data_IF_089834426248
#
_entry.id   IF_089834426248
#
_cell.length_a   1.000
_cell.length_b   1.000
_cell.length_c   1.000
_cell.angle_alpha   90.00
_cell.angle_beta   90.00
_cell.angle_gamma   90.00
#
_symmetry.space_group_name_H-M   'P 1'
#
loop_
_entity.id
_entity.type
_entity.pdbx_description
1 polymer ?
#
# COMPACT_ATOMS: atom_id res chain seq x y z
N UNK A 1 -14.57 28.45 1.05
CA UNK A 1 -13.79 29.58 -0.12
C UNK A 1 -13.80 27.99 -0.65
N UNK A 2 -14.52 27.79 -2.45
CA UNK A 2 -14.04 26.95 -2.93
C UNK A 2 -12.05 27.05 -3.90
N UNK A 3 -11.62 25.70 -3.45
CA UNK A 3 -10.07 25.65 -3.61
C UNK A 3 -10.10 25.63 -5.40
N UNK A 4 -9.29 26.50 -5.92
CA UNK A 4 -9.02 26.11 -7.18
C UNK A 4 -8.36 24.94 -7.47
N UNK A 5 -8.90 23.70 -8.67
CA UNK A 5 -8.09 22.27 -8.86
C UNK A 5 -7.06 22.49 -9.76
N UNK A 6 -5.96 22.15 -9.40
CA UNK A 6 -4.28 22.01 -10.00
C UNK A 6 -5.01 21.46 -11.37
N UNK A 7 -3.93 21.96 -12.27
CA UNK A 7 -4.16 21.27 -13.37
C UNK A 7 -2.65 20.65 -14.21
N UNK A 8 -2.03 20.37 -13.54
CA UNK A 8 -0.83 19.58 -13.55
C UNK A 8 0.25 20.81 -13.89
N UNK A 9 0.15 21.74 -13.74
CA UNK A 9 1.18 22.97 -14.33
C UNK A 9 2.11 23.46 -13.10
N UNK A 10 3.60 23.47 -13.51
CA UNK A 10 4.52 24.07 -12.61
C UNK A 10 4.02 25.50 -11.81
N UNK A 11 4.01 25.50 -10.19
CA UNK A 11 3.41 26.90 -9.87
C UNK A 11 4.57 27.03 -8.43
N UNK A 12 4.39 28.55 -7.95
CA UNK A 12 4.98 28.71 -6.80
C UNK A 12 3.48 28.52 -5.69
N UNK A 13 3.18 28.28 -5.87
CA UNK A 13 1.59 27.89 -5.24
C UNK A 13 1.45 26.75 -4.34
N UNK A 14 0.98 26.50 -3.21
CA UNK A 14 1.10 25.33 -2.33
C UNK A 14 -0.61 24.60 -2.62
N UNK A 15 -0.35 23.00 -2.87
CA UNK A 15 -1.18 22.43 -3.43
C UNK A 15 -1.61 21.23 -2.09
N UNK A 16 -2.53 21.16 -2.13
CA UNK A 16 -3.49 19.83 -1.51
C UNK A 16 -4.03 18.78 -2.14
N UNK A 17 -3.49 17.63 -2.33
CA UNK A 17 -3.74 16.52 -2.51
C UNK A 17 -4.33 15.50 -1.50
N UNK A 18 -5.27 15.09 -2.00
CA UNK A 18 -6.47 14.07 -1.14
C UNK A 18 -6.66 13.04 -1.70
N UNK A 19 -6.50 11.89 -1.02
CA UNK A 19 -7.52 10.74 -1.40
C UNK A 19 -8.99 10.73 -1.22
N UNK A 20 -9.84 9.46 -2.20
CA UNK A 20 -11.39 9.72 -2.50
C UNK A 20 -11.89 8.25 -1.66
N UNK A 21 -12.76 8.13 -2.40
CA UNK A 21 -13.26 6.39 -1.82
C UNK A 21 -12.50 5.36 -2.30
N UNK A 22 -10.88 5.71 -3.07
CA UNK A 22 -10.10 4.60 -3.47
C UNK A 22 -9.94 3.74 -2.18
N UNK A 23 -9.33 2.49 -2.81
CA UNK A 23 -8.72 1.40 -2.10
C UNK A 23 -7.47 1.81 -1.93
N UNK A 24 -6.64 1.16 -0.75
CA UNK A 24 -5.45 1.23 -0.70
C UNK A 24 -4.55 1.19 -1.54
N UNK A 25 -4.41 0.24 -2.30
CA UNK A 25 -3.87 -0.30 -3.29
C UNK A 25 -3.43 0.66 -4.82
N UNK A 26 -4.64 1.27 -4.62
CA UNK A 26 -4.84 2.57 -5.36
C UNK A 26 -3.90 4.10 -4.91
N UNK A 27 -3.97 4.49 -3.68
CA UNK A 27 -4.04 4.95 -3.05
C UNK A 27 -1.93 4.58 -2.71
N UNK A 28 -1.44 3.71 -2.87
CA UNK A 28 -0.12 3.77 -2.64
C UNK A 28 0.60 3.59 -4.46
N UNK A 29 -0.20 3.34 -5.43
CA UNK A 29 0.30 3.74 -6.73
C UNK A 29 0.31 4.85 -7.22
N UNK A 30 -0.61 5.39 -6.67
CA UNK A 30 -0.87 6.99 -7.25
C UNK A 30 0.39 8.28 -6.16
N UNK A 31 0.38 7.13 -4.41
CA UNK A 31 1.43 8.40 -3.81
C UNK A 31 2.73 8.22 -4.37
N UNK A 32 3.15 7.24 -5.21
CA UNK A 32 4.52 7.57 -5.72
C UNK A 32 4.73 8.72 -6.73
N UNK A 33 3.96 9.21 -6.90
CA UNK A 33 3.85 10.39 -8.02
C UNK A 33 4.10 12.12 -7.22
N UNK A 34 3.82 11.92 -5.79
CA UNK A 34 4.34 13.04 -4.81
C UNK A 34 5.71 13.39 -4.51
N UNK A 35 6.25 12.80 -4.93
CA UNK A 35 7.55 13.43 -5.09
C UNK A 35 8.04 14.39 -6.60
N UNK A 36 7.17 14.03 -7.67
CA UNK A 36 7.46 14.73 -8.45
C UNK A 36 6.37 16.04 -8.32
N UNK A 37 4.93 16.16 -7.91
CA UNK A 37 4.18 17.09 -7.59
C UNK A 37 5.05 17.85 -6.61
N UNK A 38 6.09 17.44 -5.62
CA UNK A 38 6.44 18.29 -4.78
C UNK A 38 7.87 19.58 -5.74
N UNK A 39 8.36 18.44 -6.78
CA UNK A 39 8.99 19.39 -7.38
C UNK A 39 8.46 20.75 -8.28
N UNK A 40 6.79 20.32 -8.63
CA UNK A 40 6.15 21.33 -9.06
C UNK A 40 5.52 22.43 -8.44
N UNK A 41 6.22 22.22 -7.57
CA UNK A 41 4.98 23.65 -6.35
C UNK A 41 6.06 23.81 -5.57
N UNK A 42 5.14 24.88 -4.28
CA UNK A 42 6.01 25.39 -3.21
C UNK A 42 6.07 24.88 -2.04
N UNK A 43 4.75 23.90 -1.94
CA UNK A 43 4.73 23.26 -1.10
C UNK A 43 3.17 21.99 -1.35
N UNK A 44 3.44 20.75 -1.00
CA UNK A 44 2.42 19.87 -1.07
C UNK A 44 2.07 19.25 0.34
N UNK A 45 0.83 19.50 0.45
CA UNK A 45 0.35 18.82 1.76
C UNK A 45 -0.51 17.42 1.23
N UNK A 46 -0.46 16.08 1.78
CA UNK A 46 -1.36 14.87 1.38
C UNK A 46 -2.38 14.08 2.64
N UNK A 47 -3.17 14.25 2.02
CA UNK A 47 -4.44 13.17 2.87
C UNK A 47 -4.15 11.85 2.36
N UNK A 48 -3.98 11.07 3.16
CA UNK A 48 -3.99 9.81 2.46
C UNK A 48 -4.98 8.92 3.83
N UNK A 49 -5.54 7.56 3.45
CA UNK A 49 -5.48 6.79 4.10
C UNK A 49 -4.73 6.60 5.90
N UNK A 50 -5.15 6.49 7.17
CA UNK A 50 -4.65 7.03 7.91
C UNK A 50 -3.91 5.42 8.16
N UNK A 51 -4.26 4.68 7.81
CA UNK A 51 -3.23 3.13 7.82
C UNK A 51 -1.58 3.66 6.85
N UNK A 52 -2.20 4.35 6.43
CA UNK A 52 -0.92 3.90 5.37
C UNK A 52 0.09 5.78 5.87
N UNK A 53 -0.13 6.55 6.80
CA UNK A 53 0.77 7.44 7.33
C UNK A 53 1.99 7.08 8.17
N UNK A 54 2.60 6.24 8.77
CA UNK A 54 3.55 5.54 9.23
C UNK A 54 4.07 5.32 7.99
N UNK A 55 4.04 4.47 6.73
CA UNK A 55 4.72 4.35 5.69
C UNK A 55 4.94 5.36 4.63
N UNK A 56 3.99 6.51 4.38
CA UNK A 56 4.12 7.68 3.78
C UNK A 56 5.34 8.64 4.67
N UNK A 57 5.07 8.95 6.09
CA UNK A 57 6.00 9.61 6.69
C UNK A 57 7.25 9.24 7.13
N UNK A 58 7.60 7.99 6.80
CA UNK A 58 9.05 7.44 6.76
C UNK A 58 9.41 7.54 5.33
N UNK A 59 9.18 7.36 4.40
CA UNK A 59 9.50 7.59 2.51
C UNK A 59 9.20 8.83 2.51
N UNK A 60 8.65 9.66 2.91
CA UNK A 60 8.82 10.98 1.97
C UNK A 60 8.68 12.26 3.47
N UNK A 61 10.03 12.27 4.39
CA UNK A 61 9.47 12.87 5.55
C UNK A 61 9.34 14.69 5.42
N UNK A 62 9.72 14.99 4.27
CA UNK A 62 9.43 16.04 4.07
C UNK A 62 7.88 16.65 3.26
N UNK A 63 7.55 15.60 3.24
CA UNK A 63 5.94 15.98 2.57
C UNK A 63 4.87 16.07 3.67
N UNK A 64 3.99 17.13 4.12
CA UNK A 64 3.11 17.26 5.13
C UNK A 64 2.11 16.29 4.62
N UNK A 65 1.75 15.21 5.86
CA UNK A 65 0.99 14.34 5.85
C UNK A 65 -0.65 14.70 6.91
N UNK A 66 -1.57 15.20 6.29
CA UNK A 66 -2.98 15.34 7.03
C UNK A 66 -3.23 14.38 7.30
N UNK A 67 -3.57 14.14 8.51
CA UNK A 67 -3.92 12.64 10.11
C UNK A 67 -5.10 12.64 9.98
N UNK A 68 -5.99 13.57 9.55
CA UNK A 68 -7.53 13.28 9.63
C UNK A 68 -8.47 14.32 8.77
N UNK A 69 -9.74 14.02 8.67
CA UNK A 69 -10.55 14.60 7.91
C UNK A 69 -10.48 16.21 8.59
N UNK A 70 -10.61 16.53 9.77
CA UNK A 70 -10.79 17.78 10.51
C UNK A 70 -9.25 18.20 9.96
N UNK A 71 -8.24 17.81 10.14
CA UNK A 71 -6.73 18.65 9.35
C UNK A 71 -7.19 18.85 8.05
N UNK A 72 -7.69 17.94 7.01
CA UNK A 72 -7.87 17.87 5.86
C UNK A 72 -9.25 19.10 5.45
N UNK A 73 -10.12 19.31 6.55
CA UNK A 73 -10.97 20.90 6.19
C UNK A 73 -10.31 22.17 6.74
N UNK A 74 -9.05 21.86 7.53
CA UNK A 74 -8.76 23.28 7.93
C UNK A 74 -6.90 23.65 6.92
N UNK A 75 -6.88 22.74 6.31
CA UNK A 75 -5.36 22.58 5.29
C UNK A 75 -5.84 23.70 5.06
N UNK A 76 -4.80 24.93 4.47
CA UNK A 76 -4.39 26.01 4.01
C UNK A 76 -4.06 26.09 2.68
N UNK A 77 -4.25 25.50 1.81
CA UNK A 77 -3.53 25.50 0.36
C UNK A 77 -4.19 26.20 -1.21
N UNK A 78 -3.67 26.81 -1.54
CA UNK A 78 -4.35 27.78 -2.80
C UNK A 78 -4.91 27.17 -3.86
N UNK A 79 -4.30 25.47 -4.38
CA UNK A 79 -5.18 24.60 -5.30
C UNK A 79 -5.03 23.07 -4.55
N UNK A 80 -6.19 22.48 -5.10
CA UNK A 80 -6.35 21.04 -4.53
C UNK A 80 -6.54 20.00 -6.05
N UNK A 81 -5.81 18.83 -5.35
CA UNK A 81 -6.36 17.87 -6.33
C UNK A 81 -6.27 16.21 -5.99
N UNK A 82 -7.09 15.97 -6.52
CA UNK A 82 -7.44 14.69 -5.83
C UNK A 82 -6.37 13.38 -6.21
N UNK A 83 -6.10 12.66 -5.59
CA UNK A 83 -4.99 11.43 -5.58
C UNK A 83 -4.91 11.16 -6.99
N UNK A 84 -6.22 10.27 -7.40
CA UNK A 84 -6.10 9.79 -8.12
C UNK A 84 -6.34 10.57 -9.73
N UNK A 85 -6.23 11.82 -9.69
CA UNK A 85 -6.36 12.40 -10.79
C UNK A 85 -4.68 12.87 -11.43
N UNK A 86 -3.73 12.36 -10.49
CA UNK A 86 -2.29 12.99 -10.71
C UNK A 86 -1.76 12.24 -11.57
N UNK A 87 -2.32 11.04 -12.12
CA UNK A 87 -1.57 10.21 -13.69
C UNK A 87 -2.31 11.15 -14.71
N UNK A 88 -3.46 11.12 -14.83
CA UNK A 88 -3.53 12.38 -16.21
C UNK A 88 -3.12 13.40 -16.35
N UNK A 89 -2.61 13.91 -14.57
CA UNK A 89 -2.14 15.55 -15.14
C UNK A 89 -0.67 15.67 -15.08
N UNK A 90 0.27 14.76 -15.34
CA UNK A 90 1.87 14.70 -14.73
C UNK A 90 2.09 13.62 -16.14
N UNK A 91 1.51 12.29 -16.43
CA UNK A 91 1.90 11.40 -17.17
C UNK A 91 0.91 11.41 -18.79
N UNK A 92 1.53 12.33 -19.96
CA UNK A 92 0.90 13.05 -20.89
C UNK A 92 1.35 11.95 -21.95
N UNK A 93 3.17 11.42 -21.58
CA UNK A 93 3.18 10.74 -22.81
C UNK A 93 3.69 8.91 -22.01
N UNK A 94 3.85 8.08 -22.75
CA UNK A 94 4.48 6.71 -22.55
C UNK A 94 5.87 6.98 -21.66
N UNK A 95 6.81 8.12 -22.22
CA UNK A 95 8.23 8.03 -22.08
C UNK A 95 8.17 9.24 -20.43
N UNK A 96 7.03 9.80 -19.94
CA UNK A 96 7.03 10.02 -18.24
C UNK A 96 6.95 8.95 -17.46
N UNK A 97 6.67 7.75 -17.77
CA UNK A 97 6.91 6.15 -17.07
C UNK A 97 7.87 6.20 -17.55
N UNK A 98 9.31 6.20 -17.84
CA UNK A 98 10.81 5.74 -17.97
C UNK A 98 11.38 6.34 -16.23
N UNK A 99 10.54 7.39 -15.65
CA UNK A 99 10.80 7.82 -14.75
C UNK A 99 10.44 6.82 -13.17
N UNK A 100 10.64 5.45 -13.57
CA UNK A 100 10.57 4.15 -12.73
C UNK A 100 11.20 4.58 -11.43
N UNK A 101 10.19 5.55 -10.55
CA UNK A 101 10.31 4.75 -8.88
C UNK A 101 10.61 3.15 -8.40
N UNK A 102 12.16 2.84 -8.29
CA UNK A 102 11.61 1.30 -7.59
C UNK A 102 11.12 1.97 -6.16
N UNK A 103 10.63 0.61 -5.77
CA UNK A 103 10.08 1.26 -4.52
C UNK A 103 10.40 1.89 -3.66
N UNK A 104 9.36 2.48 -3.81
CA UNK A 104 9.55 4.36 -2.46
C UNK A 104 9.13 4.04 -1.22
N UNK A 105 8.21 3.25 -0.93
CA UNK A 105 8.04 2.65 0.59
C UNK A 105 8.82 1.79 1.01
N UNK A 106 8.96 2.32 2.38
CA UNK A 106 10.10 1.66 3.22
C UNK A 106 9.72 0.91 4.50
N UNK A 107 9.65 -0.40 4.75
CA UNK A 107 9.17 -0.90 6.37
C UNK A 107 10.39 -0.76 7.35
N UNK A 108 9.27 -0.63 8.51
CA UNK A 108 10.26 -0.52 9.41
C UNK A 108 11.42 -1.40 9.75
N UNK A 109 12.80 -1.32 9.99
CA UNK A 109 13.60 -2.19 10.12
C UNK A 109 13.22 -2.60 11.45
N UNK A 110 13.10 -2.00 12.82
CA UNK A 110 12.70 -2.72 14.01
C UNK A 110 11.19 -3.81 13.67
N UNK A 111 10.73 -3.46 13.36
CA UNK A 111 9.42 -4.78 13.10
C UNK A 111 10.32 -5.50 12.35
N UNK A 112 10.77 -5.61 10.93
CA UNK A 112 11.38 -6.26 10.27
C UNK A 112 11.50 -7.75 11.33
N UNK A 113 12.69 -6.94 11.82
CA UNK A 113 13.31 -8.00 12.77
C UNK A 113 12.66 -8.78 13.89
N UNK A 114 11.31 -7.45 14.60
CA UNK A 114 10.73 -8.56 15.55
C UNK A 114 9.98 -9.30 14.86
N UNK A 115 9.45 -9.38 13.69
CA UNK A 115 8.51 -9.78 12.90
C UNK A 115 9.60 -11.57 12.54
N UNK A 116 10.70 -11.47 12.04
CA UNK A 116 11.32 -12.47 12.05
C UNK A 116 11.98 -13.09 13.16
N UNK A 117 12.01 -12.66 14.04
CA UNK A 117 12.23 -13.28 15.52
C UNK A 117 10.89 -14.06 16.08
N UNK A 118 9.92 -13.70 15.59
CA UNK A 118 8.42 -14.30 15.88
C UNK A 118 8.07 -15.14 15.15
N UNK A 119 8.46 -15.25 13.84
CA UNK A 119 8.16 -16.00 12.85
C UNK A 119 9.29 -17.22 12.77
N UNK A 120 10.44 -16.95 13.54
CA UNK A 120 11.77 -17.96 13.19
C UNK A 120 12.35 -18.05 12.15
N UNK A 121 12.20 -16.58 11.14
CA UNK A 121 12.45 -17.16 9.68
C UNK A 121 14.06 -16.83 9.40
N UNK A 122 15.11 -17.08 10.41
CA UNK A 122 16.20 -16.62 9.91
C UNK A 122 16.96 -17.86 9.07
N UNK A 123 17.61 -18.02 7.81
CA UNK A 123 18.07 -18.78 6.85
C UNK A 123 17.13 -19.32 5.91
N UNK A 124 15.74 -18.88 6.20
CA UNK A 124 14.61 -18.96 5.71
C UNK A 124 14.18 -18.59 4.32
N UNK A 125 13.89 -19.08 3.12
CA UNK A 125 13.14 -18.41 2.15
C UNK A 125 11.65 -18.24 2.07
N UNK A 126 11.18 -16.79 2.45
CA UNK A 126 9.90 -16.75 3.09
C UNK A 126 8.96 -16.49 1.55
N UNK A 127 7.70 -16.77 1.71
CA UNK A 127 7.30 -16.24 0.17
C UNK A 127 5.75 -15.64 0.86
N UNK A 128 5.73 -15.01 0.65
CA UNK A 128 4.23 -14.05 1.15
C UNK A 128 3.20 -14.25 0.26
N UNK A 129 2.06 -14.89 0.62
CA UNK A 129 0.90 -15.18 -0.58
C UNK A 129 -0.31 -14.23 -0.11
N UNK A 130 -1.22 -13.84 -1.13
CA UNK A 130 -2.43 -13.52 -0.76
C UNK A 130 -2.75 -14.08 -2.05
N UNK A 131 -4.91 -14.41 -2.42
CA UNK A 131 -5.36 -15.52 -3.12
C UNK A 131 -6.46 -14.87 -2.96
N UNK A 132 -7.41 -14.09 -2.27
CA UNK A 132 -8.35 -13.79 -2.45
C UNK A 132 -8.93 -12.17 -2.10
N UNK A 133 -10.12 -11.17 -2.78
CA UNK A 133 -10.36 -10.50 -2.58
C UNK A 133 -11.67 -10.52 -2.52
N UNK A 134 -12.12 -9.59 -0.72
CA UNK A 134 -13.27 -9.32 -0.09
C UNK A 134 -14.44 -8.63 -0.58
N UNK A 135 -13.52 -7.63 -1.68
CA UNK A 135 -14.64 -6.91 -2.57
C UNK A 135 -16.08 -7.48 -3.18
N UNK A 136 -16.71 -7.09 -2.73
CA UNK A 136 -18.23 -8.46 -3.13
C UNK A 136 -18.67 -7.62 -4.94
N UNK A 137 -18.01 -6.84 -5.31
CA UNK A 137 -18.53 -7.05 -6.91
C UNK A 137 -17.81 -7.59 -7.90
N UNK A 138 -16.19 -7.73 -7.29
CA UNK A 138 -15.28 -8.73 -8.33
C UNK A 138 -14.99 -9.65 -7.55
N UNK A 139 -15.15 -10.12 -6.60
CA UNK A 139 -14.33 -11.39 -5.44
C UNK A 139 -14.70 -12.55 -6.53
N UNK A 140 -15.28 -13.14 -6.98
CA UNK A 140 -15.26 -14.27 -8.05
C UNK A 140 -13.83 -13.81 -8.96
N UNK A 141 -13.92 -12.96 -9.62
CA UNK A 141 -12.73 -12.66 -11.18
C UNK A 141 -11.68 -12.46 -10.35
N UNK A 142 -11.41 -11.58 -9.40
CA UNK A 142 -9.82 -11.09 -8.66
C UNK A 142 -9.68 -12.77 -7.36
N UNK A 143 -10.01 -13.57 -7.51
CA UNK A 143 -9.82 -14.61 -6.13
C UNK A 143 -9.55 -16.37 -6.99
N UNK A 144 -8.42 -16.80 -6.35
CA UNK A 144 -7.88 -18.09 -6.47
C UNK A 144 -8.02 -18.98 -5.47
N UNK A 145 -8.66 -20.23 -5.79
CA UNK A 145 -8.64 -21.06 -4.10
C UNK A 145 -7.14 -20.69 -3.62
N UNK A 146 -6.88 -20.99 -2.47
CA UNK A 146 -5.64 -21.40 -2.21
C UNK A 146 -4.90 -22.52 -2.10
N UNK A 147 -6.06 -23.77 -2.20
CA UNK A 147 -5.70 -25.45 -2.96
C UNK A 147 -5.35 -25.26 -4.55
N UNK A 148 -5.28 -24.34 -5.51
CA UNK A 148 -5.38 -24.20 -6.65
C UNK A 148 -3.53 -23.53 -6.67
N UNK A 149 -2.87 -23.17 -5.51
CA UNK A 149 -1.57 -22.71 -5.53
C UNK A 149 -0.79 -23.99 -5.06
N UNK A 150 -1.26 -25.06 -4.37
CA UNK A 150 -0.64 -26.27 -4.27
C UNK A 150 0.40 -26.57 -5.35
N UNK A 151 0.51 -26.90 -6.54
CA UNK A 151 1.35 -27.08 -7.60
C UNK A 151 2.08 -25.76 -7.85
N UNK A 152 2.10 -24.34 -7.14
CA UNK A 152 3.32 -23.23 -7.22
C UNK A 152 4.47 -24.16 -6.14
N UNK A 153 4.30 -24.48 -5.12
CA UNK A 153 4.59 -24.50 -3.95
C UNK A 153 5.38 -26.11 -3.49
N UNK A 154 4.77 -27.06 -4.41
CA UNK A 154 4.91 -28.49 -4.16
C UNK A 154 6.14 -28.71 -4.49
N UNK A 155 6.76 -29.70 -3.73
CA UNK A 155 8.62 -29.64 -3.97
C UNK A 155 9.44 -28.29 -3.17
N UNK A 156 9.60 -26.96 -3.07
CA UNK A 156 9.78 -26.00 -2.64
C UNK A 156 9.98 -26.01 -1.24
N UNK A 157 11.41 -25.83 -1.09
CA UNK A 157 11.81 -25.60 0.63
C UNK A 157 12.12 -23.76 1.03
N UNK A 158 10.42 -23.58 0.87
CA UNK A 158 10.17 -22.29 1.42
C UNK A 158 9.28 -22.41 2.23
N UNK A 159 8.73 -21.15 3.15
CA UNK A 159 8.01 -20.84 4.19
C UNK A 159 7.27 -19.83 3.70
N UNK A 160 5.64 -20.44 3.63
CA UNK A 160 4.22 -19.36 3.32
C UNK A 160 4.09 -18.70 4.09
N UNK A 161 3.72 -17.32 3.86
CA UNK A 161 3.33 -16.34 5.04
C UNK A 161 1.80 -15.79 4.33
N UNK A 162 1.32 -16.24 5.67
CA UNK A 162 0.20 -15.43 5.27
C UNK A 162 0.02 -13.83 4.84
N UNK A 163 0.01 -13.39 3.53
CA UNK A 163 -0.70 -11.80 3.71
C UNK A 163 -1.95 -11.42 3.57
N UNK A 164 -2.98 -12.41 3.34
CA UNK A 164 -4.38 -12.24 3.22
C UNK A 164 -5.01 -11.90 4.15
N UNK A 165 -5.87 -10.73 4.53
CA UNK A 165 -6.62 -10.06 5.60
C UNK A 165 -8.02 -10.93 5.35
N UNK A 166 -8.56 -10.90 6.39
CA UNK A 166 -9.80 -11.43 6.39
C UNK A 166 -10.09 -12.61 7.20
N UNK A 167 -11.25 -13.29 7.79
CA UNK A 167 -10.76 -14.87 8.56
C UNK A 167 -10.49 -15.73 7.46
N UNK A 168 -9.70 -16.62 7.29
CA UNK A 168 -8.98 -17.54 6.28
C UNK A 168 -8.60 -18.56 7.17
N UNK A 169 -8.29 -18.74 8.65
CA UNK A 169 -8.18 -19.88 9.73
C UNK A 169 -8.59 -21.16 8.93
N UNK A 170 -9.88 -21.28 9.03
CA UNK A 170 -10.28 -22.58 7.87
C UNK A 170 -9.33 -22.65 6.94
N UNK A 171 -9.50 -22.23 5.92
CA UNK A 171 -8.73 -22.06 4.49
C UNK A 171 -7.74 -22.79 4.71
N UNK A 172 -6.55 -21.93 5.76
CA UNK A 172 -5.42 -22.58 5.61
C UNK A 172 -5.08 -23.94 6.70
N UNK A 173 -6.31 -24.05 7.39
CA UNK A 173 -6.02 -25.48 8.21
C UNK A 173 -6.21 -26.75 7.17
N UNK A 174 -7.69 -26.40 6.42
CA UNK A 174 -7.96 -27.58 5.05
C UNK A 174 -6.62 -27.63 3.89
N UNK A 175 -5.70 -26.21 3.70
CA UNK A 175 -4.99 -26.31 2.76
C UNK A 175 -3.51 -27.60 3.66
N UNK A 176 -3.61 -27.39 4.76
CA UNK A 176 -2.57 -27.64 5.32
C UNK A 176 -3.04 -29.54 5.06
N UNK A 177 -4.18 -29.75 5.61
CA UNK A 177 -4.55 -31.07 5.82
C UNK A 177 -4.45 -31.82 4.66
N UNK A 178 -4.78 -31.62 3.47
CA UNK A 178 -5.28 -31.81 2.24
C UNK A 178 -3.85 -32.04 1.34
N UNK A 179 -2.64 -31.12 1.71
CA UNK A 179 -1.35 -30.90 1.40
C UNK A 179 0.17 -30.85 1.65
N UNK A 180 -0.38 -31.17 2.94
CA UNK A 180 0.62 -31.07 3.91
C UNK A 180 1.87 -29.66 3.68
N UNK A 181 1.28 -28.89 3.18
CA UNK A 181 2.10 -27.26 2.96
C UNK A 181 1.39 -26.72 4.04
N UNK A 182 2.44 -25.95 4.93
CA UNK A 182 1.98 -24.80 5.96
C UNK A 182 2.18 -23.60 5.90
N UNK A 183 0.95 -22.72 5.89
CA UNK A 183 1.02 -21.20 5.67
C UNK A 183 1.17 -20.72 6.96
N UNK A 184 1.77 -20.22 7.29
CA UNK A 184 2.39 -19.56 8.47
C UNK A 184 1.41 -17.97 8.67
N UNK A 185 0.99 -17.73 10.68
CA UNK A 185 0.45 -16.35 9.80
C UNK A 185 1.11 -15.80 11.20
N UNK A 186 1.43 -14.54 11.14
CA UNK A 186 2.18 -13.60 12.33
C UNK A 186 0.79 -12.69 13.05
N UNK A 187 1.09 -13.42 13.75
CA UNK A 187 0.00 -13.12 14.96
C UNK A 187 -0.14 -11.34 15.80
N UNK A 188 1.29 -10.89 15.61
CA UNK A 188 1.58 -9.17 15.99
C UNK A 188 1.16 -8.77 14.99
N UNK A 189 0.91 -8.94 13.74
CA UNK A 189 -0.04 -7.98 12.70
C UNK A 189 -1.71 -8.51 12.12
N UNK A 190 -2.50 -7.14 12.43
CA UNK A 190 -3.48 -7.28 11.27
C UNK A 190 -3.22 -6.88 10.32
N UNK A 191 -3.56 -7.45 9.16
CA UNK A 191 -3.09 -7.36 7.43
C UNK A 191 -4.02 -6.71 7.02
N UNK A 192 -5.16 -5.83 7.64
CA UNK A 192 -5.99 -5.17 6.91
C UNK A 192 -5.78 -4.05 7.77
N UNK A 193 -5.81 -3.83 9.02
CA UNK A 193 -5.47 -2.71 9.48
C UNK A 193 -4.09 -1.95 10.20
N UNK A 194 -3.37 -3.41 10.00
CA UNK A 194 -1.86 -2.69 10.20
C UNK A 194 -1.01 -3.17 8.99
N UNK A 195 -1.17 -1.86 8.13
CA UNK A 195 -0.52 -1.73 6.33
C UNK A 195 1.13 -1.75 6.93
N UNK A 196 1.55 -0.55 7.80
CA UNK A 196 3.13 -0.70 8.30
C UNK A 196 3.33 -1.99 8.95
N UNK A 197 2.66 -2.84 9.64
CA UNK A 197 3.12 -4.10 9.65
C UNK A 197 3.14 -5.01 8.50
N UNK A 198 1.99 -5.35 7.82
CA UNK A 198 2.06 -5.68 6.64
C UNK A 198 3.17 -5.39 5.57
N UNK A 199 4.03 -4.81 5.60
CA UNK A 199 4.72 -3.89 4.86
C UNK A 199 6.22 -4.62 5.48
N UNK A 200 6.16 -4.67 6.88
CA UNK A 200 7.70 -5.55 7.41
C UNK A 200 7.92 -6.82 7.31
#
# INVERSE_FOLDING_TARGET
>A
KIKKMWMGNKTTKSILVFRRRQGIGEDIIFLSLIPEVKEMCSSVSVYVDPRLLPLCRRAMPEINFVEDEKGLKSEKCDYHSPLGSLPGLIRNDISDFDRTVTGYLKADPSRVESIRKELQLDGKTVIGISWKSFKSLNQTKKSVQLRDMERIFSGLDVVLLNLQYGDVDEEIRKFKEETGIEVIQCASVDNREDIDGLAA
#
